data_IF_979264611125
#
_entry.id   IF_979264611125
#
_cell.length_a   1.000
_cell.length_b   1.000
_cell.length_c   1.000
_cell.angle_alpha   90.00
_cell.angle_beta   90.00
_cell.angle_gamma   90.00
#
_symmetry.space_group_name_H-M   'P 1'
#
loop_
_entity.id
_entity.type
_entity.pdbx_description
1 polymer ?
#
# COMPACT_ATOMS: atom_id res chain seq x y z
N UNK A 1 33.08 -22.91 -19.54
CA UNK A 1 31.95 -21.91 -20.17
C UNK A 1 30.56 -22.94 -20.10
N UNK A 2 29.64 -22.44 -19.32
CA UNK A 2 28.51 -23.61 -19.20
C UNK A 2 27.73 -22.99 -19.81
N UNK A 3 27.30 -23.51 -20.95
CA UNK A 3 25.94 -23.41 -21.38
C UNK A 3 24.81 -23.13 -21.16
N UNK A 4 24.09 -21.87 -20.64
CA UNK A 4 23.06 -21.35 -20.16
C UNK A 4 22.01 -21.92 -20.83
N UNK A 5 20.84 -22.82 -20.65
CA UNK A 5 19.48 -23.17 -21.78
C UNK A 5 18.92 -22.18 -21.96
N UNK A 6 18.31 -22.27 -23.82
CA UNK A 6 17.62 -21.29 -23.91
C UNK A 6 15.86 -21.60 -24.21
N UNK A 7 15.54 -20.44 -23.36
CA UNK A 7 14.10 -20.58 -23.21
C UNK A 7 13.31 -20.49 -24.29
N UNK A 8 12.65 -21.68 -24.81
CA UNK A 8 11.92 -21.19 -26.25
C UNK A 8 10.31 -20.59 -25.96
N UNK A 9 10.65 -19.28 -26.71
CA UNK A 9 9.20 -17.97 -26.35
C UNK A 9 8.33 -19.15 -27.66
N UNK A 10 7.24 -19.52 -26.89
CA UNK A 10 5.81 -20.13 -27.82
C UNK A 10 5.98 -21.39 -27.32
N UNK A 11 6.21 -21.88 -26.06
CA UNK A 11 6.13 -23.25 -25.12
C UNK A 11 4.33 -22.97 -24.56
N UNK A 12 3.74 -23.88 -25.15
CA UNK A 12 2.37 -23.93 -24.45
C UNK A 12 2.33 -25.06 -23.27
N UNK A 13 2.77 -24.99 -21.79
CA UNK A 13 3.03 -26.02 -21.32
C UNK A 13 1.77 -26.28 -21.00
N UNK A 14 1.98 -27.60 -21.07
CA UNK A 14 0.72 -28.52 -20.71
C UNK A 14 0.98 -29.10 -19.63
N UNK A 15 0.08 -28.14 -18.43
CA UNK A 15 0.38 -28.57 -16.96
C UNK A 15 0.20 -30.04 -16.72
N UNK A 16 1.16 -30.55 -15.89
CA UNK A 16 1.04 -31.87 -15.66
C UNK A 16 -0.32 -31.99 -14.51
N UNK A 17 -0.68 -33.17 -14.59
CA UNK A 17 -2.03 -33.06 -13.42
C UNK A 17 -2.11 -32.44 -11.95
N UNK A 18 -0.84 -33.34 -11.59
CA UNK A 18 0.13 -32.25 -9.93
C UNK A 18 -0.30 -31.02 -10.15
N UNK A 19 0.61 -30.28 -11.36
CA UNK A 19 0.59 -28.61 -11.48
C UNK A 19 -0.93 -27.65 -10.99
N UNK A 20 -1.73 -28.72 -12.43
CA UNK A 20 -2.99 -28.14 -12.45
C UNK A 20 -3.93 -27.97 -10.88
N UNK A 21 -3.66 -28.95 -9.88
CA UNK A 21 -3.66 -29.44 -8.46
C UNK A 21 -3.35 -28.57 -7.97
N UNK A 22 -2.14 -27.88 -7.75
CA UNK A 22 -1.24 -26.72 -7.13
C UNK A 22 -1.48 -25.31 -7.30
N UNK A 23 -2.03 -25.55 -8.82
CA UNK A 23 -2.39 -24.44 -9.32
C UNK A 23 -4.12 -23.50 -8.56
N UNK A 24 -4.77 -24.67 -8.96
CA UNK A 24 -6.37 -24.63 -8.04
C UNK A 24 -6.36 -24.33 -6.29
N UNK A 25 -5.01 -24.88 -5.75
CA UNK A 25 -4.79 -24.75 -4.03
C UNK A 25 -4.34 -23.44 -3.94
N UNK A 26 -3.04 -22.76 -4.46
CA UNK A 26 -3.13 -21.55 -5.09
C UNK A 26 -4.32 -20.57 -5.08
N UNK A 27 -4.70 -20.78 -5.97
CA UNK A 27 -5.59 -19.86 -6.58
C UNK A 27 -6.94 -19.61 -5.36
N UNK A 28 -7.40 -21.29 -5.04
CA UNK A 28 -8.25 -21.08 -3.71
C UNK A 28 -7.20 -19.95 -2.36
N UNK A 29 -6.51 -20.08 -1.84
CA UNK A 29 -5.85 -19.17 -1.07
C UNK A 29 -5.78 -17.85 -1.34
N UNK A 30 -5.03 -17.74 -2.50
CA UNK A 30 -5.56 -16.44 -2.90
C UNK A 30 -7.25 -15.58 -2.92
N UNK A 31 -7.95 -16.30 -3.48
CA UNK A 31 -9.07 -16.10 -3.19
C UNK A 31 -9.74 -15.99 -1.96
N UNK A 32 -9.20 -17.05 -0.56
CA UNK A 32 -9.57 -16.55 0.67
C UNK A 32 -9.17 -15.45 0.70
N UNK A 33 -7.68 -14.80 0.67
CA UNK A 33 -6.87 -14.02 1.11
C UNK A 33 -7.69 -12.38 0.20
N UNK A 34 -7.57 -12.60 -0.65
CA UNK A 34 -8.60 -11.19 -1.38
C UNK A 34 -10.16 -11.14 -0.32
N UNK A 35 -10.96 -12.27 -0.37
CA UNK A 35 -12.31 -12.06 0.96
C UNK A 35 -12.12 -11.22 2.20
N UNK A 36 -10.65 -12.23 2.77
CA UNK A 36 -10.29 -11.46 4.23
C UNK A 36 -10.60 -9.76 4.15
N UNK A 37 -9.24 -9.35 3.09
CA UNK A 37 -9.18 -7.99 3.02
C UNK A 37 -10.37 -7.59 2.41
N UNK A 38 -11.06 -7.56 1.81
CA UNK A 38 -12.49 -6.84 0.92
C UNK A 38 -13.27 -7.21 2.29
N UNK A 39 -13.58 -7.80 2.54
CA UNK A 39 -14.55 -7.62 3.93
C UNK A 39 -14.62 -6.55 4.97
N UNK A 40 -13.52 -5.89 5.72
CA UNK A 40 -13.91 -4.86 6.33
C UNK A 40 -13.46 -3.88 5.23
N UNK A 41 -13.16 -3.68 4.48
CA UNK A 41 -13.44 -2.40 3.43
C UNK A 41 -14.49 -2.44 2.74
N UNK A 42 -15.49 -3.48 2.67
CA UNK A 42 -17.11 -3.04 2.09
C UNK A 42 -17.75 -3.01 3.36
N UNK A 43 -17.25 -3.38 4.79
CA UNK A 43 -18.22 -2.76 5.99
C UNK A 43 -17.86 -1.74 6.48
N UNK A 44 -16.26 -0.95 6.04
CA UNK A 44 -16.25 -0.13 6.63
C UNK A 44 -17.40 1.40 5.33
N UNK A 45 -17.23 0.91 4.45
CA UNK A 45 -18.12 1.70 3.19
C UNK A 45 -19.77 1.63 3.43
N UNK A 46 -20.07 0.90 4.33
CA UNK A 46 -21.71 0.24 4.75
C UNK A 46 -21.73 1.37 5.82
N UNK A 47 -20.74 1.08 6.87
CA UNK A 47 -21.15 2.18 8.15
C UNK A 47 -20.86 3.73 8.12
N UNK A 48 -20.08 3.74 6.70
CA UNK A 48 -19.54 5.26 6.84
C UNK A 48 -20.78 6.21 5.56
N UNK A 49 -22.08 5.67 5.20
CA UNK A 49 -23.48 5.43 4.62
C UNK A 49 -24.81 5.31 5.60
N UNK A 50 -24.46 5.35 6.61
CA UNK A 50 -25.66 4.42 7.91
C UNK A 50 -25.41 5.31 8.87
N UNK A 51 -26.84 5.49 9.73
CA UNK A 51 -26.44 6.65 10.89
C UNK A 51 -26.00 5.71 11.82
N UNK A 52 -25.34 7.22 12.40
CA UNK A 52 -24.16 6.79 14.02
C UNK A 52 -24.96 6.02 14.83
N UNK A 53 -26.00 6.47 14.73
CA UNK A 53 -26.76 5.90 16.07
C UNK A 53 -27.84 4.30 16.41
N UNK A 54 -28.03 3.88 14.71
CA UNK A 54 -27.90 2.63 14.29
C UNK A 54 -27.20 1.69 14.25
N UNK A 55 -26.00 2.18 13.72
CA UNK A 55 -24.64 1.66 13.41
C UNK A 55 -24.13 1.14 15.48
N UNK A 56 -24.10 2.04 16.42
CA UNK A 56 -23.88 1.34 17.43
C UNK A 56 -24.87 0.88 18.13
N UNK A 57 -25.64 0.84 17.76
CA UNK A 57 -26.79 -0.27 18.35
C UNK A 57 -27.03 -2.12 17.28
N UNK A 58 -25.87 -1.84 16.62
CA UNK A 58 -25.68 -2.63 15.52
C UNK A 58 -24.78 -4.02 16.06
N UNK A 59 -24.99 -4.76 16.51
CA UNK A 59 -23.67 -5.91 16.94
C UNK A 59 -23.64 -6.55 15.09
N UNK A 60 -22.37 -6.94 15.12
CA UNK A 60 -22.14 -7.84 13.78
C UNK A 60 -21.37 -6.97 12.44
N UNK A 61 -21.41 -7.66 11.00
CA UNK A 61 -20.72 -7.31 9.96
C UNK A 61 -22.03 -6.38 9.05
N UNK A 62 -21.79 -5.44 8.83
CA UNK A 62 -22.85 -4.66 8.13
C UNK A 62 -22.95 -4.58 6.80
N UNK A 63 -23.48 -5.74 6.30
CA UNK A 63 -23.73 -6.24 4.36
C UNK A 63 -24.05 -5.46 3.67
N UNK A 64 -25.18 -4.19 4.47
CA UNK A 64 -26.01 -3.11 3.95
C UNK A 64 -26.12 -1.89 4.87
N UNK A 65 -25.95 -0.70 3.92
CA UNK A 65 -26.46 0.70 5.11
C UNK A 65 -27.51 -0.10 5.85
N UNK A 66 -27.23 0.80 7.00
CA UNK A 66 -28.49 0.81 8.57
C UNK A 66 -29.06 2.66 8.32
N UNK A 67 -29.85 2.69 7.73
CA UNK A 67 -30.63 4.17 7.74
C UNK A 67 -32.51 3.48 7.84
N UNK A 68 -32.79 3.69 8.97
CA UNK A 68 -34.20 3.82 9.60
C UNK A 68 -35.36 3.95 8.11
N UNK A 69 -35.07 4.62 7.06
CA UNK A 69 -35.67 4.66 5.89
C UNK A 69 -35.11 4.22 4.85
N UNK A 70 -34.23 3.39 4.97
CA UNK A 70 -33.29 3.27 3.75
C UNK A 70 -32.52 3.77 2.37
N UNK A 71 -32.08 5.28 2.73
CA UNK A 71 -31.82 6.33 2.39
C UNK A 71 -30.52 6.25 3.16
N UNK A 72 -29.53 6.79 1.87
CA UNK A 72 -27.88 7.35 2.63
C UNK A 72 -28.05 8.50 3.27
N UNK A 73 -27.53 8.30 4.18
CA UNK A 73 -26.66 9.31 5.82
C UNK A 73 -25.69 10.07 4.60
N UNK A 74 -25.71 11.71 4.18
CA UNK A 74 -24.56 12.09 3.77
C UNK A 74 -24.45 13.01 4.96
N UNK A 75 -24.97 13.44 6.30
CA UNK A 75 -24.78 14.03 7.28
C UNK A 75 -23.90 13.62 8.05
N UNK A 76 -23.04 12.49 7.74
CA UNK A 76 -21.74 12.38 8.74
C UNK A 76 -20.71 12.81 7.80
N UNK A 77 -20.42 13.21 5.98
CA UNK A 77 -19.73 13.63 5.46
C UNK A 77 -20.01 15.14 5.61
N UNK A 78 -20.82 15.90 5.74
CA UNK A 78 -21.13 17.34 5.87
C UNK A 78 -20.34 17.55 7.34
N UNK A 79 -20.48 17.20 8.26
CA UNK A 79 -20.00 17.74 9.52
C UNK A 79 -18.12 17.07 9.27
N UNK A 80 -18.30 15.95 9.33
CA UNK A 80 -16.54 15.93 8.58
C UNK A 80 -15.92 16.92 7.96
N UNK A 81 -16.34 17.65 6.74
CA UNK A 81 -15.81 18.50 5.89
C UNK A 81 -15.84 19.69 6.66
N UNK A 82 -16.47 20.26 7.35
CA UNK A 82 -16.90 21.42 8.50
C UNK A 82 -16.26 21.60 9.65
N UNK A 83 -15.85 20.05 9.95
CA UNK A 83 -14.96 20.02 11.32
C UNK A 83 -13.97 21.24 11.21
N UNK A 84 -13.90 21.58 12.62
CA UNK A 84 -12.85 22.37 13.18
C UNK A 84 -11.89 23.26 12.04
N UNK A 85 -12.87 24.34 10.95
CA UNK A 85 -12.05 24.72 9.75
C UNK A 85 -11.78 24.29 9.15
N UNK A 86 -12.00 23.18 8.85
CA UNK A 86 -11.80 22.56 7.78
C UNK A 86 -10.57 21.79 7.90
N UNK A 87 -9.93 21.41 8.74
CA UNK A 87 -8.79 20.81 9.50
C UNK A 87 -8.51 19.77 8.93
N UNK A 88 -9.38 18.58 8.16
CA UNK A 88 -9.43 17.66 7.81
C UNK A 88 -8.94 17.54 6.31
N UNK A 89 -9.57 18.89 5.68
CA UNK A 89 -9.30 19.06 4.25
C UNK A 89 -7.83 19.89 4.33
N UNK A 90 -7.14 20.69 5.01
CA UNK A 90 -6.09 21.18 5.14
C UNK A 90 -4.96 20.28 5.56
N UNK A 91 -5.33 19.33 6.70
CA UNK A 91 -4.21 18.49 6.54
C UNK A 91 -4.28 17.59 5.66
N UNK A 92 -5.30 17.07 4.94
CA UNK A 92 -5.00 15.98 3.43
C UNK A 92 -3.95 17.08 2.34
N UNK A 93 -4.69 18.19 2.33
CA UNK A 93 -3.36 18.79 1.14
C UNK A 93 -2.15 19.09 2.06
N UNK A 94 -1.97 18.86 2.88
CA UNK A 94 -0.37 19.30 3.99
C UNK A 94 0.09 17.60 3.31
N UNK A 95 -0.74 16.43 3.55
CA UNK A 95 0.16 15.03 3.23
C UNK A 95 0.14 15.28 1.98
N UNK A 96 -0.75 15.33 0.76
CA UNK A 96 -0.46 15.86 -0.30
C UNK A 96 0.50 15.95 -1.22
N UNK A 97 0.96 17.57 -0.08
CA UNK A 97 2.12 18.37 -0.54
C UNK A 97 3.30 16.67 -0.03
N UNK A 98 3.58 16.94 1.02
CA UNK A 98 4.59 15.96 1.00
C UNK A 98 4.68 14.87 0.58
N UNK A 99 3.86 14.03 0.11
CA UNK A 99 3.87 12.42 -0.32
C UNK A 99 3.99 12.96 -1.79
N UNK A 100 4.14 13.83 -2.88
CA UNK A 100 4.28 14.24 -3.89
C UNK A 100 5.60 14.83 -3.65
N UNK A 101 6.14 16.09 -2.67
CA UNK A 101 7.20 16.36 -2.97
C UNK A 101 8.44 15.34 -2.38
N UNK A 102 7.94 14.60 -1.35
CA UNK A 102 8.97 13.43 -1.05
C UNK A 102 9.00 12.12 -2.21
N UNK A 103 8.11 12.04 -2.92
CA UNK A 103 8.21 11.12 -4.11
C UNK A 103 9.17 11.85 -4.91
N UNK A 104 9.03 12.84 -5.78
CA UNK A 104 9.64 13.52 -6.54
C UNK A 104 10.83 13.61 -6.10
N UNK A 105 11.07 14.53 -5.30
CA UNK A 105 12.72 14.34 -4.50
C UNK A 105 13.28 13.41 -4.22
N UNK A 106 12.82 12.13 -3.74
CA UNK A 106 13.66 11.02 -3.19
C UNK A 106 13.73 10.50 -4.69
N UNK A 107 12.58 10.57 -5.72
CA UNK A 107 12.68 9.30 -7.01
C UNK A 107 13.95 10.44 -7.72
N UNK A 108 14.20 11.56 -7.80
CA UNK A 108 15.56 12.45 -8.55
C UNK A 108 16.49 11.65 -8.00
N UNK A 109 16.80 11.71 -6.63
CA UNK A 109 18.05 11.69 -5.84
C UNK A 109 18.26 9.87 -5.79
N UNK A 110 17.63 8.80 -5.82
CA UNK A 110 17.54 7.40 -5.98
C UNK A 110 17.80 7.06 -7.76
N UNK A 111 17.24 7.91 -8.26
CA UNK A 111 17.65 7.47 -10.10
C UNK A 111 19.13 7.79 -10.03
N UNK A 112 19.58 9.07 -9.61
CA UNK A 112 20.54 9.53 -9.85
C UNK A 112 21.94 8.84 -8.72
N UNK A 113 21.38 8.45 -7.97
CA UNK A 113 22.63 7.88 -7.05
C UNK A 113 22.75 6.18 -7.77
N UNK A 114 21.62 5.86 -8.30
CA UNK A 114 21.48 4.25 -8.33
C UNK A 114 22.43 4.39 -9.93
N UNK A 115 22.24 5.11 -10.68
CA UNK A 115 23.08 5.39 -11.77
C UNK A 115 24.58 5.39 -11.69
N UNK A 116 25.01 6.63 -10.92
CA UNK A 116 26.32 6.67 -10.46
C UNK A 116 26.66 5.30 -9.68
N UNK A 117 25.97 4.37 -9.23
CA UNK A 117 26.51 3.40 -8.40
C UNK A 117 26.54 2.02 -9.91
N UNK A 118 26.01 2.10 -10.81
CA UNK A 118 25.52 1.26 -12.12
C UNK A 118 26.54 1.10 -12.96
N UNK A 119 26.97 2.12 -12.98
CA UNK A 119 28.47 2.45 -13.56
C UNK A 119 29.67 1.76 -13.03
N UNK A 120 30.24 1.17 -14.02
CA UNK A 120 31.42 0.68 -13.23
C UNK A 120 32.72 1.31 -13.24
N UNK A 121 32.75 2.07 -12.44
CA UNK A 121 33.89 3.21 -12.23
C UNK A 121 34.29 2.88 -10.59
N UNK A 122 35.97 3.41 -10.57
CA UNK A 122 37.12 2.52 -9.43
C UNK A 122 36.18 3.57 -8.14
N UNK A 123 35.58 4.46 -8.07
CA UNK A 123 35.09 4.74 -6.66
C UNK A 123 33.24 4.29 -6.09
N UNK A 124 33.14 3.07 -7.39
CA UNK A 124 31.81 2.40 -6.89
C UNK A 124 31.55 1.60 -5.49
N UNK A 125 32.90 1.17 -5.31
CA UNK A 125 33.10 0.25 -4.07
C UNK A 125 32.99 0.80 -3.12
N UNK A 126 33.53 2.38 -2.67
CA UNK A 126 33.64 3.34 -1.71
C UNK A 126 32.42 4.05 -2.08
N UNK A 127 31.55 4.46 -2.74
CA UNK A 127 29.95 4.87 -2.69
C UNK A 127 29.08 3.59 -2.12
N UNK A 128 29.52 2.34 -2.71
CA UNK A 128 28.52 1.28 -2.59
C UNK A 128 28.33 1.16 -0.65
N UNK A 129 29.53 1.05 -0.31
CA UNK A 129 30.04 1.05 1.20
C UNK A 129 29.22 2.05 1.99
N UNK A 130 29.20 3.44 1.33
CA UNK A 130 29.13 4.80 2.22
C UNK A 130 27.34 4.23 2.04
N UNK A 131 26.59 4.28 1.36
CA UNK A 131 25.03 4.45 1.35
C UNK A 131 24.89 2.44 2.75
N UNK A 132 25.68 1.54 2.39
CA UNK A 132 25.18 0.47 2.69
C UNK A 132 25.52 0.88 4.41
N UNK A 133 26.48 1.70 4.81
CA UNK A 133 26.61 2.09 5.63
C UNK A 133 25.64 2.98 6.55
N UNK A 134 25.25 3.76 6.04
CA UNK A 134 24.06 4.73 6.90
C UNK A 134 22.93 3.63 6.72
N UNK A 135 22.44 2.75 5.77
CA UNK A 135 21.19 1.88 5.87
C UNK A 135 21.51 1.25 6.96
N UNK A 136 22.48 0.02 7.64
CA UNK A 136 23.20 -0.69 8.51
C UNK A 136 22.95 0.44 9.82
N UNK A 137 24.03 1.61 9.88
CA UNK A 137 24.51 2.62 11.30
C UNK A 137 23.23 3.49 11.22
N UNK A 138 22.22 3.66 11.75
CA UNK A 138 21.29 4.82 12.40
C UNK A 138 21.20 4.80 13.75
N UNK A 139 21.34 6.57 14.16
CA UNK A 139 21.55 6.97 15.64
C UNK A 139 20.16 6.11 16.36
N UNK A 140 19.30 6.36 16.39
CA UNK A 140 17.90 5.93 16.61
C UNK A 140 16.96 7.03 16.50
N UNK A 141 16.28 7.18 17.67
CA UNK A 141 15.13 7.94 17.73
C UNK A 141 15.51 9.14 18.30
N UNK A 142 16.13 8.80 19.59
CA UNK A 142 16.80 10.25 20.06
C UNK A 142 17.46 11.28 19.49
N UNK A 143 18.92 10.56 19.11
CA UNK A 143 19.49 11.57 18.26
C UNK A 143 19.13 12.41 17.30
N UNK A 144 17.99 11.49 16.59
CA UNK A 144 17.27 12.06 15.42
C UNK A 144 16.27 13.80 15.63
N UNK A 145 16.05 13.40 16.92
CA UNK A 145 14.96 14.15 17.59
C UNK A 145 15.63 15.33 18.14
N UNK A 146 16.50 15.31 18.96
CA UNK A 146 17.50 16.28 19.63
C UNK A 146 18.08 17.81 18.92
N UNK A 147 18.21 17.32 17.60
CA UNK A 147 17.97 18.77 16.31
C UNK A 147 17.32 19.35 16.09
#
# INVERSE_FOLDING_TARGET
MSRKPKYKEGMVVHPGPGERVADVIIIAILVLCMFIAIVPMWHTVMVSLSDGQLVIAHEGILWKWLTGDGSINLAGYERTIDYSDYAILKSYAITLLYVVGNVVFGLVMNVIGAYCIFRQNKLRTFMTLFFVFSLMFNGGTVPTYMV
#
